data_IF_867431127222
#
_entry.id   IF_867431127222
#
_cell.length_a   1.000
_cell.length_b   1.000
_cell.length_c   1.000
_cell.angle_alpha   90.00
_cell.angle_beta   90.00
_cell.angle_gamma   90.00
#
_symmetry.space_group_name_H-M   'P 1'
#
loop_
_entity.id
_entity.type
_entity.pdbx_description
1 polymer ?
#
# COMPACT_ATOMS: atom_id res chain seq x y z
N UNK A 1 9.11 0.32 19.05
CA UNK A 1 9.42 0.30 17.81
C UNK A 1 9.32 -1.11 16.82
N UNK A 2 9.26 -2.19 17.27
CA UNK A 2 9.68 -3.55 17.25
C UNK A 2 8.22 -4.21 16.82
N UNK A 3 7.15 -3.73 17.13
CA UNK A 3 5.98 -4.11 16.76
C UNK A 3 5.06 -3.72 15.95
N UNK A 4 5.65 -2.69 15.37
CA UNK A 4 4.98 -2.23 13.76
C UNK A 4 5.18 -2.99 13.12
N UNK A 5 5.99 -4.05 13.08
CA UNK A 5 6.77 -4.81 11.58
C UNK A 5 6.15 -5.99 11.73
N UNK A 6 4.76 -6.54 11.73
CA UNK A 6 4.23 -7.81 11.72
C UNK A 6 3.87 -8.06 10.02
N UNK A 7 3.57 -7.17 9.04
CA UNK A 7 3.24 -6.72 7.67
C UNK A 7 4.51 -6.39 7.14
N UNK A 8 5.86 -5.98 8.00
CA UNK A 8 7.05 -5.80 7.77
C UNK A 8 8.04 -6.94 8.14
N UNK A 9 7.56 -7.95 8.54
CA UNK A 9 8.61 -9.38 8.77
C UNK A 9 9.01 -9.72 7.48
N UNK A 10 7.73 -9.29 6.57
CA UNK A 10 8.33 -10.33 5.41
C UNK A 10 9.09 -9.24 4.27
N UNK A 11 9.00 -7.86 4.62
CA UNK A 11 10.42 -6.86 4.21
C UNK A 11 11.31 -7.35 4.62
N UNK A 12 11.56 -7.96 5.77
CA UNK A 12 13.47 -8.29 6.57
C UNK A 12 13.46 -9.75 5.89
N UNK A 13 12.65 -10.86 5.95
CA UNK A 13 12.81 -12.10 5.51
C UNK A 13 13.65 -11.59 3.94
N UNK A 14 12.90 -11.07 3.41
CA UNK A 14 13.06 -10.29 2.04
C UNK A 14 14.27 -10.00 1.27
N UNK A 15 14.49 -9.17 2.30
CA UNK A 15 16.06 -8.27 2.44
C UNK A 15 17.08 -9.06 2.37
N UNK A 16 17.18 -9.69 3.60
CA UNK A 16 17.95 -11.33 3.84
C UNK A 16 17.88 -11.89 2.70
N UNK A 17 16.81 -12.28 2.27
CA UNK A 17 17.14 -12.89 0.97
C UNK A 17 18.03 -12.52 -0.32
N UNK A 18 17.54 -11.38 -0.73
CA UNK A 18 17.85 -10.60 -1.91
C UNK A 18 19.43 -9.69 -1.67
N UNK A 19 19.79 -9.61 -0.49
CA UNK A 19 21.27 -9.59 0.14
C UNK A 19 22.09 -10.69 0.25
N UNK A 20 21.37 -11.65 0.82
CA UNK A 20 21.91 -12.69 0.94
C UNK A 20 23.43 -12.73 2.39
N UNK A 21 22.20 -12.02 3.60
CA UNK A 21 22.69 -11.67 4.38
C UNK A 21 21.54 -12.35 5.38
N UNK A 22 21.82 -12.86 6.96
CA UNK A 22 21.44 -12.98 7.92
C UNK A 22 20.17 -12.14 8.54
N UNK A 23 18.93 -12.20 9.03
CA UNK A 23 17.83 -11.54 9.59
C UNK A 23 18.66 -10.68 10.50
N UNK A 24 19.82 -10.99 11.51
CA UNK A 24 20.16 -10.20 12.24
C UNK A 24 21.39 -9.44 11.95
N UNK A 25 21.64 -9.55 10.97
CA UNK A 25 22.56 -8.19 10.55
C UNK A 25 22.17 -7.03 9.38
N UNK A 26 20.46 -7.37 9.05
CA UNK A 26 19.99 -5.93 8.57
C UNK A 26 19.95 -4.89 9.07
N UNK A 27 20.46 -3.99 8.90
CA UNK A 27 20.75 -2.62 9.41
C UNK A 27 19.68 -1.73 9.39
N UNK A 28 19.31 -0.53 9.84
CA UNK A 28 18.32 0.26 9.76
C UNK A 28 18.60 1.28 8.33
N UNK A 29 19.93 1.26 7.62
CA UNK A 29 19.84 1.84 6.36
C UNK A 29 19.59 0.55 5.05
N UNK A 30 19.85 -0.55 5.97
CA UNK A 30 19.68 -1.77 4.80
C UNK A 30 17.66 -2.12 4.56
N UNK A 31 17.12 -1.31 5.60
CA UNK A 31 15.62 -1.17 5.85
C UNK A 31 14.67 -0.38 4.66
N UNK A 32 15.69 0.44 4.71
CA UNK A 32 15.24 2.07 4.31
C UNK A 32 15.43 2.10 2.58
N UNK A 33 16.58 1.50 2.65
CA UNK A 33 16.37 0.90 0.94
C UNK A 33 16.22 -0.04 0.30
N UNK A 34 15.79 -1.43 1.33
CA UNK A 34 14.38 -2.26 1.19
C UNK A 34 13.13 -1.80 1.07
N UNK A 35 12.70 -0.67 1.75
CA UNK A 35 11.36 -0.52 1.37
C UNK A 35 11.58 0.76 0.17
N UNK A 36 12.41 1.18 -0.02
CA UNK A 36 12.37 2.35 -1.12
C UNK A 36 12.60 1.23 -2.70
N UNK A 37 13.15 0.21 -2.45
CA UNK A 37 12.98 -0.77 -3.86
C UNK A 37 11.49 -0.85 -4.09
N UNK A 38 11.50 -1.87 -2.88
CA UNK A 38 10.38 -2.26 -2.62
C UNK A 38 8.85 -1.61 -3.46
N UNK A 39 8.53 -0.11 -2.78
CA UNK A 39 7.75 0.73 -3.20
C UNK A 39 8.10 1.23 -4.24
N UNK A 40 9.53 1.47 -4.92
CA UNK A 40 9.91 2.27 -6.13
C UNK A 40 9.34 1.23 -6.84
N UNK A 41 9.49 0.04 -6.86
CA UNK A 41 9.06 -0.85 -8.13
C UNK A 41 7.72 -1.20 -8.19
N UNK A 42 6.85 -1.31 -7.24
CA UNK A 42 5.62 -1.25 -7.02
C UNK A 42 5.01 -0.43 -8.42
N UNK A 43 5.76 1.40 -7.64
CA UNK A 43 5.44 2.46 -8.06
C UNK A 43 5.93 2.70 -9.78
N UNK A 44 6.56 1.81 -10.62
CA UNK A 44 7.47 1.56 -11.53
C UNK A 44 8.66 3.02 -11.59
N UNK A 45 9.40 2.75 -10.99
CA UNK A 45 10.56 3.03 -10.75
C UNK A 45 11.53 3.10 -11.92
N UNK A 46 12.36 3.81 -12.49
CA UNK A 46 12.79 3.50 -13.63
C UNK A 46 14.48 2.91 -12.78
N UNK A 47 15.46 2.65 -13.31
CA UNK A 47 16.69 2.28 -12.84
C UNK A 47 17.33 3.90 -12.24
N UNK A 48 16.97 4.84 -13.22
CA UNK A 48 17.75 6.20 -13.10
C UNK A 48 17.04 6.49 -11.26
N UNK A 49 15.78 6.54 -11.72
CA UNK A 49 15.05 6.93 -10.10
C UNK A 49 15.77 6.12 -8.82
N UNK A 50 15.61 5.15 -9.15
CA UNK A 50 16.06 4.31 -8.07
C UNK A 50 17.81 4.47 -7.71
N UNK A 51 18.23 5.07 -8.79
CA UNK A 51 19.73 5.21 -8.36
C UNK A 51 19.95 6.47 -7.58
N UNK A 52 18.89 7.38 -8.14
CA UNK A 52 19.30 8.80 -6.98
C UNK A 52 18.83 8.27 -5.67
N UNK A 53 17.29 7.41 -5.74
CA UNK A 53 16.76 7.10 -3.95
C UNK A 53 17.94 6.74 -3.69
N UNK A 54 18.82 5.59 -3.92
CA UNK A 54 19.52 4.89 -3.31
C UNK A 54 21.31 5.22 -3.11
N UNK A 55 21.56 6.53 -4.21
CA UNK A 55 22.66 7.27 -4.03
C UNK A 55 24.11 6.27 -4.23
N UNK A 56 23.41 5.14 -5.49
CA UNK A 56 24.00 4.35 -6.29
C UNK A 56 23.96 4.45 -7.73
N UNK A 57 24.94 4.14 -8.54
CA UNK A 57 25.28 4.06 -10.06
C UNK A 57 23.95 3.11 -10.57
N UNK A 58 23.40 3.78 -11.92
CA UNK A 58 22.73 3.23 -12.58
C UNK A 58 22.29 1.32 -12.83
N UNK A 59 23.70 1.72 -13.01
CA UNK A 59 24.13 -0.29 -13.55
C UNK A 59 23.33 -1.07 -12.25
N UNK A 60 23.98 -0.40 -11.16
CA UNK A 60 23.67 -1.33 -9.77
C UNK A 60 21.79 -1.23 -9.12
N UNK A 61 21.44 0.04 -9.95
CA UNK A 61 19.88 -0.05 -9.84
C UNK A 61 19.42 -0.38 -10.59
N UNK A 62 19.93 -1.15 -12.02
CA UNK A 62 19.12 -1.93 -12.42
C UNK A 62 19.28 -3.15 -12.39
N UNK A 63 20.66 -3.54 -11.98
CA UNK A 63 20.64 -5.09 -11.49
C UNK A 63 19.95 -5.40 -10.31
N UNK A 64 19.60 -4.34 -9.43
CA UNK A 64 18.31 -4.50 -7.92
C UNK A 64 17.48 -4.39 -9.01
N UNK A 65 16.44 -3.90 -9.56
CA UNK A 65 15.48 -4.02 -10.18
C UNK A 65 15.06 -5.04 -11.08
N UNK A 66 16.07 -6.25 -12.00
CA UNK A 66 16.44 -7.06 -12.38
C UNK A 66 16.17 -8.05 -11.25
N UNK A 67 17.07 -8.78 -10.79
CA UNK A 67 17.12 -9.36 -9.34
C UNK A 67 16.20 -9.25 -8.48
N UNK A 68 15.18 -8.52 -8.17
CA UNK A 68 13.77 -8.27 -7.73
C UNK A 68 12.75 -8.84 -8.48
N UNK A 69 12.94 -8.93 -9.88
CA UNK A 69 11.87 -9.51 -10.61
C UNK A 69 12.49 -11.38 -11.01
N UNK A 70 13.83 -11.54 -10.78
CA UNK A 70 13.83 -12.94 -10.75
C UNK A 70 13.46 -13.43 -9.39
N UNK A 71 13.43 -12.71 -8.51
CA UNK A 71 13.22 -13.31 -6.97
C UNK A 71 11.83 -13.32 -7.18
N UNK A 72 10.55 -12.70 -7.64
CA UNK A 72 9.56 -12.31 -7.63
C UNK A 72 8.93 -11.79 -9.07
N UNK A 73 8.92 -13.12 -10.12
CA UNK A 73 8.29 -13.56 -11.36
C UNK A 73 6.61 -13.01 -11.35
N UNK A 74 6.06 -13.53 -10.32
CA UNK A 74 4.38 -13.00 -10.32
C UNK A 74 4.38 -11.36 -10.04
N UNK A 75 5.36 -10.63 -9.48
CA UNK A 75 5.09 -9.22 -9.37
C UNK A 75 5.19 -8.74 -10.92
N UNK A 76 6.47 -9.07 -11.47
CA UNK A 76 6.56 -8.65 -13.05
C UNK A 76 5.43 -8.89 -14.01
N UNK A 77 4.89 -10.15 -13.73
CA UNK A 77 3.55 -10.52 -14.62
C UNK A 77 2.55 -9.55 -14.29
N UNK A 78 1.87 -9.79 -12.83
CA UNK A 78 1.22 -8.77 -12.73
C UNK A 78 1.36 -7.25 -12.93
N UNK A 79 2.88 -6.75 -13.05
CA UNK A 79 2.71 -5.21 -13.67
C UNK A 79 2.75 -4.83 -15.21
N UNK A 80 3.47 -6.12 -15.64
CA UNK A 80 3.36 -5.91 -17.10
C UNK A 80 1.78 -6.02 -17.74
N UNK A 81 1.05 -7.33 -17.22
CA UNK A 81 -0.29 -7.54 -17.71
C UNK A 81 -1.23 -6.22 -17.05
N UNK A 82 -1.14 -5.20 -15.87
CA UNK A 82 -1.63 -4.37 -15.68
C UNK A 82 -1.46 -3.28 -16.76
N UNK A 83 -0.11 -2.89 -17.41
CA UNK A 83 -0.44 -1.86 -18.53
C UNK A 83 -0.60 -2.57 -20.01
N UNK A 84 -0.24 -3.74 -20.08
CA UNK A 84 -1.10 -4.39 -21.22
C UNK A 84 -2.78 -3.99 -21.31
N UNK A 85 -3.38 -5.15 -20.54
CA UNK A 85 -4.88 -4.40 -19.95
C UNK A 85 -5.04 -3.23 -20.34
N UNK A 86 -4.34 -1.97 -19.82
CA UNK A 86 -4.52 -0.82 -20.01
C UNK A 86 -4.52 -0.06 -21.07
N UNK A 87 -3.61 -0.72 -21.75
CA UNK A 87 -3.53 -0.17 -23.07
C UNK A 87 -4.43 -0.93 -23.74
N UNK A 88 -5.03 -2.07 -23.77
CA UNK A 88 -6.15 -2.56 -24.80
C UNK A 88 -7.58 -2.14 -24.01
N UNK A 89 -7.91 -1.74 -23.34
CA UNK A 89 -9.43 -1.60 -22.71
C UNK A 89 -9.35 -0.01 -22.42
N UNK A 90 -8.00 1.10 -22.36
CA UNK A 90 -8.34 2.35 -22.38
C UNK A 90 -8.04 2.94 -21.07
N UNK A 91 -8.28 1.76 -19.89
CA UNK A 91 -8.46 2.34 -18.44
C UNK A 91 -8.06 1.10 -17.76
N UNK A 92 -7.54 1.26 -16.25
CA UNK A 92 -7.20 0.41 -15.12
C UNK A 92 -8.49 0.14 -14.25
N UNK A 93 -8.34 -1.02 -13.89
CA UNK A 93 -9.28 -1.28 -12.73
C UNK A 93 -8.97 -2.11 -11.24
N UNK A 94 -9.60 -1.54 -10.56
CA UNK A 94 -9.59 -2.02 -8.86
C UNK A 94 -10.03 -3.40 -8.89
N UNK A 95 -9.42 -4.02 -7.77
CA UNK A 95 -10.61 -5.79 -7.55
C UNK A 95 -11.97 -5.55 -7.32
N UNK A 96 -12.39 -4.05 -7.21
CA UNK A 96 -13.88 -4.02 -7.21
C UNK A 96 -14.49 -3.50 -8.47
N UNK A 97 -13.76 -3.45 -9.34
CA UNK A 97 -14.38 -3.11 -10.99
C UNK A 97 -14.02 -1.62 -11.21
N UNK A 98 -13.85 -0.72 -10.36
CA UNK A 98 -13.74 0.60 -10.38
C UNK A 98 -12.44 1.00 -11.64
N UNK A 99 -13.16 1.71 -12.89
CA UNK A 99 -12.51 2.34 -13.67
C UNK A 99 -11.64 3.68 -13.47
N UNK A 100 -10.22 3.45 -13.82
CA UNK A 100 -9.27 4.73 -14.15
C UNK A 100 -9.04 4.56 -15.12
N UNK A 101 -9.65 5.85 -16.07
CA UNK A 101 -9.55 5.94 -18.06
C UNK A 101 -7.42 6.35 -17.45
N UNK A 102 -7.01 5.95 -18.63
CA UNK A 102 -5.38 6.01 -18.96
C UNK A 102 -5.32 6.65 -20.29
N UNK A 103 -5.60 8.20 -20.99
CA UNK A 103 -5.69 8.22 -22.36
C UNK A 103 -3.89 8.84 -22.52
N UNK A 104 -3.08 8.74 -21.32
CA UNK A 104 -2.13 9.25 -21.62
C UNK A 104 -1.23 7.64 -21.99
N UNK A 105 -1.38 6.58 -22.57
CA UNK A 105 -1.21 5.38 -22.89
C UNK A 105 -1.36 5.78 -24.13
N UNK A 106 -2.10 6.24 -24.90
CA UNK A 106 -2.10 6.67 -25.96
C UNK A 106 -1.03 7.67 -26.81
N UNK A 107 -0.37 9.11 -25.63
CA UNK A 107 0.21 9.61 -26.29
C UNK A 107 1.39 9.41 -27.47
N UNK A 108 1.55 10.20 -28.26
CA UNK A 108 2.84 10.11 -29.16
C UNK A 108 4.17 10.52 -28.08
N UNK A 109 4.12 11.22 -26.97
CA UNK A 109 4.74 11.55 -26.34
C UNK A 109 5.40 10.93 -25.35
N UNK A 110 6.59 10.40 -25.17
CA UNK A 110 7.25 9.97 -24.42
C UNK A 110 6.94 9.73 -23.02
N UNK A 111 7.20 10.60 -22.69
CA UNK A 111 6.85 11.55 -21.02
C UNK A 111 5.95 10.89 -20.39
N UNK A 112 4.72 11.39 -21.62
CA UNK A 112 2.88 11.04 -20.73
C UNK A 112 2.60 9.09 -21.08
N UNK A 113 3.30 8.71 -21.95
CA UNK A 113 3.17 7.09 -22.16
C UNK A 113 3.93 6.88 -21.02
N UNK A 114 5.38 7.17 -20.42
CA UNK A 114 5.52 6.33 -19.12
C UNK A 114 4.99 6.83 -18.25
N UNK A 115 4.40 8.09 -17.82
CA UNK A 115 3.20 8.98 -16.46
C UNK A 115 2.56 7.69 -16.72
N UNK A 116 1.64 7.45 -18.16
CA UNK A 116 0.23 6.10 -18.10
C UNK A 116 0.63 5.31 -17.49
N UNK A 117 1.78 4.68 -18.27
CA UNK A 117 2.15 3.22 -17.05
C UNK A 117 2.49 3.00 -16.20
N UNK A 118 2.81 3.69 -15.60
CA UNK A 118 2.81 3.78 -13.99
C UNK A 118 1.43 4.16 -13.21
N UNK A 119 0.98 5.12 -14.15
CA UNK A 119 -0.78 5.09 -13.88
C UNK A 119 -1.24 3.45 -13.91
N UNK A 120 -0.95 3.17 -14.71
CA UNK A 120 -1.66 1.49 -14.98
C UNK A 120 -1.18 0.38 -14.11
N UNK A 121 0.07 0.73 -13.76
CA UNK A 121 0.38 -0.16 -12.47
C UNK A 121 -0.29 -0.18 -11.18
N UNK A 122 -0.16 1.27 -10.90
CA UNK A 122 -0.77 1.84 -9.60
C UNK A 122 -1.88 1.73 -9.28
N UNK A 123 -2.92 1.90 -9.99
CA UNK A 123 -4.20 2.46 -10.22
C UNK A 123 -5.03 1.14 -9.01
N UNK A 124 -4.67 -0.34 -10.02
CA UNK A 124 -5.25 -1.19 -9.14
C UNK A 124 -4.88 -1.36 -7.66
N UNK A 125 -3.59 -1.34 -7.05
CA UNK A 125 -3.43 -1.30 -5.75
C UNK A 125 -3.60 -0.08 -5.03
N UNK A 126 -3.39 0.76 -5.43
CA UNK A 126 -3.79 1.92 -4.81
C UNK A 126 -5.19 2.41 -4.59
N UNK A 127 -6.30 2.12 -6.17
CA UNK A 127 -7.75 1.87 -6.23
C UNK A 127 -8.20 1.27 -5.11
N UNK A 128 -8.09 -0.49 -5.04
CA UNK A 128 -8.00 -1.54 -4.22
C UNK A 128 -8.16 -0.92 -3.43
N UNK A 129 -7.21 -0.24 -2.45
CA UNK A 129 -6.82 0.42 -1.07
C UNK A 129 -7.92 1.37 -0.92
N UNK A 130 -8.18 2.67 -1.66
CA UNK A 130 -9.80 3.56 -1.23
C UNK A 130 -10.66 2.29 -1.74
N UNK A 131 -11.09 1.33 -2.52
CA UNK A 131 -11.90 0.71 -2.09
C UNK A 131 -11.95 -0.11 -1.02
N UNK A 132 -11.07 -0.65 -0.29
CA UNK A 132 -11.19 -1.23 0.93
C UNK A 132 -11.87 -0.39 2.23
N UNK A 133 -11.19 0.62 1.88
CA UNK A 133 -11.09 2.12 2.69
C UNK A 133 -12.46 2.25 2.95
N UNK A 134 -13.14 2.56 1.83
CA UNK A 134 -14.72 2.99 1.82
C UNK A 134 -15.56 1.91 2.52
N UNK A 135 -15.40 0.69 2.05
CA UNK A 135 -16.19 -0.61 2.83
C UNK A 135 -16.14 -0.49 4.41
N UNK A 136 -14.76 -0.40 4.60
CA UNK A 136 -14.69 -0.44 5.65
C UNK A 136 -15.50 1.21 6.86
N UNK A 137 -15.00 2.11 6.29
CA UNK A 137 -16.06 3.66 6.72
C UNK A 137 -17.55 3.50 7.02
N UNK A 138 -18.05 2.50 5.71
CA UNK A 138 -19.36 2.49 5.68
C UNK A 138 -19.75 1.78 6.77
N UNK A 139 -18.97 -0.02 7.16
CA UNK A 139 -19.54 -0.54 8.03
C UNK A 139 -19.20 -0.50 9.47
N UNK A 140 -18.25 0.53 9.74
CA UNK A 140 -17.76 0.91 10.71
C UNK A 140 -19.41 2.21 11.13
N UNK A 141 -19.34 3.09 10.63
CA UNK A 141 -20.27 4.11 10.62
C UNK A 141 -21.58 3.35 10.49
N UNK A 142 -22.35 2.33 10.14
CA UNK A 142 -23.53 1.47 10.21
C UNK A 142 -23.40 1.15 11.63
N UNK A 143 -22.34 0.08 12.15
CA UNK A 143 -21.82 0.04 13.26
C UNK A 143 -22.25 0.80 14.43
N UNK A 144 -21.56 2.21 14.41
CA UNK A 144 -21.61 3.03 15.24
C UNK A 144 -22.79 3.27 15.69
N UNK A 145 -24.10 3.51 14.50
CA UNK A 145 -25.12 3.86 14.20
C UNK A 145 -26.04 2.96 15.29
N UNK A 146 -25.88 1.51 14.57
CA UNK A 146 -26.74 0.27 15.14
C UNK A 146 -26.66 0.12 16.47
N UNK A 147 -25.47 0.30 17.17
CA UNK A 147 -25.26 0.77 18.69
C UNK A 147 -26.09 1.38 19.86
N UNK A 148 -26.38 2.55 19.03
CA UNK A 148 -26.80 4.07 19.32
C UNK A 148 -25.55 4.73 19.70
N UNK A 149 -24.56 4.69 19.63
CA UNK A 149 -22.70 5.31 20.14
C UNK A 149 -22.81 6.70 20.02
N UNK A 150 -22.55 7.52 21.03
CA UNK A 150 -22.17 8.49 21.17
C UNK A 150 -21.00 9.14 20.13
N UNK A 151 -19.79 8.18 19.99
CA UNK A 151 -18.83 8.35 19.42
C UNK A 151 -19.37 8.53 17.96
N UNK A 152 -18.11 8.89 17.12
CA UNK A 152 -18.82 9.45 15.73
C UNK A 152 -16.71 9.44 14.74
N UNK A 153 -17.58 8.36 13.26
CA UNK A 153 -16.26 8.99 12.67
C UNK A 153 -15.90 10.56 11.75
N UNK A 154 -14.84 11.30 12.40
CA UNK A 154 -14.71 12.70 11.81
C UNK A 154 -13.90 12.59 11.03
N UNK A 155 -13.45 11.88 10.42
CA UNK A 155 -11.93 11.94 9.27
C UNK A 155 -11.68 10.47 8.88
N UNK A 156 -10.85 10.61 7.69
CA UNK A 156 -10.72 9.59 6.77
C UNK A 156 -9.55 10.30 6.32
N UNK A 157 -7.82 9.70 6.65
CA UNK A 157 -6.61 10.14 6.06
C UNK A 157 -5.84 8.85 5.79
N UNK A 158 -5.90 8.89 4.17
CA UNK A 158 -5.07 7.57 3.10
C UNK A 158 -5.82 6.10 4.19
N UNK A 159 -5.32 5.54 5.09
CA UNK A 159 -6.03 4.36 5.36
C UNK A 159 -5.76 4.10 7.27
N UNK A 160 -5.70 5.88 7.16
CA UNK A 160 -6.60 5.85 8.52
C UNK A 160 -7.97 6.64 9.03
N UNK A 161 -8.37 5.65 9.75
CA UNK A 161 -9.75 6.43 10.76
C UNK A 161 -10.12 6.87 11.48
N UNK A 162 -10.24 8.41 12.02
CA UNK A 162 -10.04 8.98 12.99
C UNK A 162 -11.92 9.07 13.60
N UNK A 163 -11.78 8.07 14.79
CA UNK A 163 -12.95 8.88 15.44
C UNK A 163 -13.01 9.03 16.41
N UNK A 164 -13.73 10.47 17.11
CA UNK A 164 -14.09 10.67 18.19
C UNK A 164 -15.05 9.78 19.24
N UNK A 165 -13.85 9.39 19.96
CA UNK A 165 -14.92 8.40 21.32
C UNK A 165 -15.38 8.64 22.31
N UNK A 166 -16.53 8.80 22.46
CA UNK A 166 -16.79 9.12 24.11
C UNK A 166 -16.07 8.16 24.99
N UNK A 167 -15.24 8.99 26.21
CA UNK A 167 -14.65 8.37 26.88
C UNK A 167 -15.02 6.74 27.59
N UNK A 168 -16.15 6.40 27.31
CA UNK A 168 -16.87 5.59 28.08
C UNK A 168 -17.10 4.30 27.21
N UNK A 169 -16.58 4.55 25.90
CA UNK A 169 -17.31 3.78 24.62
C UNK A 169 -15.78 3.54 23.94
N UNK A 170 -14.76 3.66 24.88
CA UNK A 170 -13.23 3.36 23.83
C UNK A 170 -12.87 2.24 23.70
N UNK A 171 -13.37 1.56 24.61
CA UNK A 171 -13.03 -0.02 24.16
C UNK A 171 -14.17 -0.83 23.47
N UNK A 172 -15.09 -0.17 23.16
CA UNK A 172 -16.40 -1.12 22.25
C UNK A 172 -15.81 -0.10 20.91
N UNK A 173 -15.46 1.08 20.72
CA UNK A 173 -15.43 1.76 19.51
C UNK A 173 -13.53 0.97 18.76
N UNK A 174 -12.63 0.19 19.80
CA UNK A 174 -11.70 -0.30 19.20
C UNK A 174 -12.26 -1.60 18.61
N UNK A 175 -13.00 -2.25 19.52
CA UNK A 175 -13.64 -3.55 18.88
C UNK A 175 -14.02 -3.39 17.49
N UNK A 176 -15.13 -2.50 17.32
CA UNK A 176 -15.52 -2.22 16.21
C UNK A 176 -14.73 -1.75 14.64
N UNK A 177 -13.75 -1.10 15.57
CA UNK A 177 -12.84 -1.00 14.34
C UNK A 177 -11.95 -1.87 13.82
N UNK A 178 -11.63 -2.41 15.05
CA UNK A 178 -10.83 -3.99 14.24
C UNK A 178 -11.36 -5.06 13.46
N UNK A 179 -13.05 -5.29 13.97
CA UNK A 179 -13.95 -6.30 13.01
C UNK A 179 -14.29 -5.66 12.02
N UNK A 180 -14.72 -4.52 11.87
CA UNK A 180 -15.06 -3.67 10.52
C UNK A 180 -13.94 -3.60 9.40
N UNK A 181 -12.69 -3.16 10.18
CA UNK A 181 -11.75 -2.71 9.06
C UNK A 181 -10.96 -3.84 8.75
N UNK A 182 -10.34 -4.79 9.97
CA UNK A 182 -10.04 -6.56 9.28
C UNK A 182 -11.04 -7.13 7.70
N UNK A 183 -12.06 -7.09 8.73
CA UNK A 183 -13.25 -7.97 8.16
C UNK A 183 -13.55 -7.10 6.86
N UNK A 184 -13.24 -6.13 6.59
CA UNK A 184 -14.23 -5.54 5.13
C UNK A 184 -13.71 -5.90 4.03
N UNK A 185 -12.79 -6.36 3.81
CA UNK A 185 -12.77 -7.66 2.61
C UNK A 185 -12.06 -8.64 2.80
N UNK A 186 -12.19 -9.72 2.17
CA UNK A 186 -11.66 -10.93 2.19
C UNK A 186 -10.57 -11.41 1.27
N UNK A 187 -8.97 -10.92 1.62
CA UNK A 187 -8.16 -11.53 0.74
C UNK A 187 -7.29 -12.77 0.71
N UNK A 188 -6.65 -13.25 0.36
CA UNK A 188 -5.40 -14.24 0.80
C UNK A 188 -4.25 -13.58 2.07
N UNK A 189 -4.24 -12.38 2.19
CA UNK A 189 -3.41 -12.41 3.45
C UNK A 189 -4.15 -11.53 4.25
N UNK A 190 -4.05 -11.34 5.62
CA UNK A 190 -5.00 -10.98 6.58
C UNK A 190 -4.84 -9.49 6.34
N UNK A 191 -5.92 -8.45 6.75
CA UNK A 191 -5.31 -6.60 7.10
C UNK A 191 -5.85 -7.37 8.02
N UNK A 192 -4.61 -6.35 8.82
CA UNK A 192 -4.01 -6.48 10.63
C UNK A 192 -4.81 -4.42 10.93
N UNK A 193 -4.96 -4.04 12.05
CA UNK A 193 -5.22 -2.48 12.38
C UNK A 193 -4.78 -2.31 13.50
N UNK A 194 -3.67 -1.26 13.19
CA UNK A 194 -3.00 -1.28 14.43
C UNK A 194 -4.18 0.56 15.43
N UNK A 195 -4.27 0.00 16.49
CA UNK A 195 -5.10 1.40 16.81
C UNK A 195 -3.99 1.60 18.18
N UNK A 196 -4.35 3.24 18.17
CA UNK A 196 -3.94 4.10 18.94
C UNK A 196 -4.95 5.08 19.47
N UNK A 197 -4.96 5.85 20.74
CA UNK A 197 -5.48 6.46 21.38
C UNK A 197 -4.89 7.74 22.01
N UNK A 198 -5.91 8.51 22.02
CA UNK A 198 -4.91 10.40 22.57
C UNK A 198 -6.19 11.32 22.48
N UNK A 199 -5.55 12.44 23.08
CA UNK A 199 -6.52 13.45 23.59
C UNK A 199 -7.09 14.16 22.32
N UNK A 200 -5.90 14.00 21.45
CA UNK A 200 -5.93 14.93 19.87
C UNK A 200 -5.13 13.95 18.93
N UNK A 201 -5.64 14.04 17.52
CA UNK A 201 -4.56 13.32 16.37
C UNK A 201 -3.28 13.14 16.44
N UNK A 202 -2.48 13.98 17.00
CA UNK A 202 -0.95 13.85 17.39
C UNK A 202 -0.77 12.74 18.06
N UNK A 203 -1.56 12.93 19.35
CA UNK A 203 -1.26 11.92 20.31
C UNK A 203 -1.25 10.48 20.16
N UNK A 204 -2.53 10.42 19.54
CA UNK A 204 -2.96 9.23 18.74
C UNK A 204 -2.73 8.60 17.62
N UNK A 205 -1.14 8.92 16.95
CA UNK A 205 -0.42 8.61 15.83
C UNK A 205 0.88 7.70 16.24
#
# INVERSE_FOLDING_TARGET
DTDRSRGLGDVYKRQAQVNGVPPELVTSQMRSRAKAVNFGIVYGISSFGLSMDLSITRKEAAEYIEHYFETYPGVKKFLDDSVENAKEKGYAVTLFGRRRPVPELKSSNFMQRNFGERVAMNAPIQGTAADIMKIAMIDVHKELKKRNMKSRMILQVHDELLIEAECSEVDEVKEILRDKMENAVKLSVPLIVDMHTGKNWYEAK
#
